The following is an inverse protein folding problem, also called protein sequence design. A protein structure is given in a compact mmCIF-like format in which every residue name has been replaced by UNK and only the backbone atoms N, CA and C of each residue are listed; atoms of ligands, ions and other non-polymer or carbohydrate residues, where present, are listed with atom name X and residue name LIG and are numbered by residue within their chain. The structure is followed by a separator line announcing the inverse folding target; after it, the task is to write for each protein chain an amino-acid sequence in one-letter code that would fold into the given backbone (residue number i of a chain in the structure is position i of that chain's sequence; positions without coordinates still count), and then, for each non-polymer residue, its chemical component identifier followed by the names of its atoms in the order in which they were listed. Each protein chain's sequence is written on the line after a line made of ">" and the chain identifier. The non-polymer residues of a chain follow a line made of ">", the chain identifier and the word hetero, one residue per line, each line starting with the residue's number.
data_IF_724507062463
#
_entry.id   IF_724507062463
#
_cell.length_a   1.000
_cell.length_b   1.000
_cell.length_c   1.000
_cell.angle_alpha   90.00
_cell.angle_beta   90.00
_cell.angle_gamma   90.00
#
_symmetry.space_group_name_H-M   'P 1'
#
loop_
_entity.id
_entity.type
_entity.pdbx_description
1 polymer ?
#
# COMPACT_ATOMS: atom_id res chain seq x y z
N UNK A 1 7.62 -11.23 -10.25
CA UNK A 1 7.07 -10.34 -9.12
C UNK A 1 6.18 -10.99 -8.19
N UNK A 2 6.50 -11.25 -6.85
CA UNK A 2 5.64 -11.93 -6.04
C UNK A 2 4.89 -10.92 -5.33
N UNK A 3 3.75 -11.73 -4.46
CA UNK A 3 3.01 -10.74 -3.39
C UNK A 3 4.23 -10.37 -2.08
N UNK A 4 4.49 -10.90 -1.61
CA UNK A 4 5.78 -11.04 -1.20
C UNK A 4 6.42 -9.76 -0.79
N UNK A 5 6.87 -9.12 -2.41
CA UNK A 5 7.41 -7.73 -2.72
C UNK A 5 6.89 -6.36 -2.67
N UNK A 6 5.98 -6.99 -2.48
CA UNK A 6 4.88 -5.36 -2.21
C UNK A 6 4.86 -4.93 -0.56
N UNK A 7 4.58 -5.60 0.16
CA UNK A 7 4.62 -5.35 1.71
C UNK A 7 5.34 -6.70 2.00
N UNK A 8 6.53 -6.49 3.12
CA UNK A 8 6.46 -8.00 3.83
C UNK A 8 5.37 -7.59 4.60
N UNK A 9 4.90 -9.59 4.95
CA UNK A 9 3.98 -9.38 5.92
C UNK A 9 4.35 -8.78 7.01
N UNK A 10 5.58 -8.88 7.38
CA UNK A 10 5.93 -7.77 8.51
C UNK A 10 5.54 -6.41 8.82
N UNK A 11 5.15 -5.96 7.81
CA UNK A 11 5.17 -4.38 7.47
C UNK A 11 3.79 -4.42 7.62
N UNK A 12 3.16 -4.91 6.82
CA UNK A 12 1.55 -5.30 7.16
C UNK A 12 0.78 -5.77 8.61
N UNK A 13 1.62 -6.33 9.48
CA UNK A 13 1.14 -5.95 10.91
C UNK A 13 1.53 -5.44 11.33
N UNK A 14 2.88 -4.65 11.27
CA UNK A 14 3.01 -3.57 12.15
C UNK A 14 2.27 -2.25 11.63
N UNK A 15 1.45 -1.94 9.97
CA UNK A 15 0.58 -0.53 10.24
C UNK A 15 -0.65 -1.14 10.29
N UNK A 16 -0.76 -2.28 10.97
CA UNK A 16 -2.27 -2.62 11.76
C UNK A 16 -1.81 -2.30 13.43
N UNK A 17 -0.85 -2.73 13.57
CA UNK A 17 -0.46 -2.22 15.11
C UNK A 17 -0.18 -1.01 15.39
N UNK A 18 0.07 -0.30 14.85
CA UNK A 18 0.09 1.63 14.46
C UNK A 18 -0.96 1.93 14.72
N UNK A 19 -1.93 1.37 14.01
CA UNK A 19 -3.66 1.72 13.21
C UNK A 19 -4.44 1.71 14.67
N UNK A 20 -4.39 0.77 15.36
CA UNK A 20 -4.79 0.31 16.21
C UNK A 20 -4.68 0.36 17.63
N UNK A 21 -3.43 1.11 17.61
CA UNK A 21 -2.53 1.91 19.29
C UNK A 21 -2.97 3.47 18.94
N UNK A 22 -3.66 3.84 17.57
CA UNK A 22 -3.70 5.22 17.73
C UNK A 22 -5.17 6.21 18.39
N UNK A 23 -4.95 7.20 19.13
CA UNK A 23 -5.87 7.95 20.20
C UNK A 23 -7.18 8.05 19.46
N UNK A 24 -6.94 8.98 18.28
CA UNK A 24 -7.84 9.34 16.99
C UNK A 24 -8.63 8.19 15.99
N UNK A 25 -9.46 7.59 16.52
CA UNK A 25 -10.08 6.17 15.69
C UNK A 25 -10.80 6.59 14.56
N UNK A 26 -11.23 8.16 14.70
CA UNK A 26 -11.43 8.21 13.04
C UNK A 26 -10.17 8.96 11.77
N UNK A 27 -9.19 9.53 12.65
CA UNK A 27 -8.06 9.65 11.41
C UNK A 27 -7.38 7.85 11.37
N UNK A 28 -7.47 6.97 12.54
CA UNK A 28 -7.34 5.65 12.12
C UNK A 28 -8.05 5.15 10.85
N UNK A 29 -9.33 5.12 11.42
CA UNK A 29 -10.21 4.43 9.78
C UNK A 29 -9.54 5.12 8.47
N UNK A 30 -9.62 6.78 8.26
CA UNK A 30 -9.37 7.19 6.97
C UNK A 30 -7.91 6.63 6.88
N UNK A 31 -7.34 6.95 7.64
CA UNK A 31 -5.48 5.91 7.05
C UNK A 31 -5.43 4.76 6.67
N UNK A 32 -6.67 3.30 7.56
CA UNK A 32 -6.54 2.15 6.57
C UNK A 32 -7.60 2.60 5.74
N UNK A 33 -8.47 3.33 5.11
CA UNK A 33 -9.23 3.24 3.89
C UNK A 33 -8.19 3.82 2.97
N UNK A 34 -7.51 4.64 3.13
CA UNK A 34 -6.43 4.87 2.24
C UNK A 34 -5.22 4.27 2.00
N UNK A 35 -5.06 3.43 2.92
CA UNK A 35 -3.69 2.17 2.98
C UNK A 35 -4.79 0.74 1.99
N UNK A 36 -5.47 0.37 2.19
CA UNK A 36 -6.49 -0.68 1.32
C UNK A 36 -6.89 -0.14 -0.32
N UNK A 37 -7.20 1.21 0.00
CA UNK A 37 -7.34 1.65 -1.41
C UNK A 37 -6.02 1.96 -2.42
N UNK A 38 -4.77 2.06 -1.76
CA UNK A 38 -3.59 1.76 -2.67
C UNK A 38 -2.89 0.62 -2.54
N UNK A 39 -2.75 -0.30 -1.80
CA UNK A 39 -2.95 -1.29 -1.82
C UNK A 39 -3.42 -2.71 -3.17
N UNK A 40 -4.60 -1.93 -3.19
CA UNK A 40 -5.89 -2.50 -3.67
C UNK A 40 -5.46 -1.90 -5.68
N UNK A 41 -5.38 -0.75 -5.81
CA UNK A 41 -4.61 -0.46 -6.83
C UNK A 41 -3.15 -1.27 -6.86
N UNK A 42 -2.09 -1.22 -6.23
CA UNK A 42 -1.00 -2.00 -6.89
C UNK A 42 -1.46 -3.38 -6.90
N UNK A 43 -2.29 -4.00 -6.47
CA UNK A 43 -2.80 -5.20 -6.14
C UNK A 43 -3.12 -5.98 -7.76
N UNK A 44 -4.08 -4.74 -7.99
CA UNK A 44 -4.63 -5.02 -9.19
C UNK A 44 -3.54 -4.87 -10.36
N UNK A 45 -2.81 -3.52 -10.87
CA UNK A 45 -1.73 -3.19 -11.81
C UNK A 45 -0.63 -4.68 -11.86
N UNK A 46 -0.31 -5.67 -10.51
CA UNK A 46 0.39 -6.48 -10.35
C UNK A 46 -0.34 -7.74 -11.35
N UNK A 47 -1.85 -7.94 -11.00
CA UNK A 47 -2.67 -8.88 -10.87
C UNK A 47 -2.93 -9.09 -12.51
N UNK A 48 -2.10 -7.59 -13.26
CA UNK A 48 -2.78 -7.59 -14.87
C UNK A 48 -2.60 -8.30 -15.63
N UNK A 49 -3.49 -8.90 -16.09
CA UNK A 49 -2.99 -9.97 -17.85
C UNK A 49 -3.42 -8.99 -18.80
N UNK A 50 -3.47 -7.96 -19.13
CA UNK A 50 -3.84 -7.45 -19.97
C UNK A 50 -2.22 -7.38 -20.68
N UNK A 51 -2.27 -8.36 -22.38
CA UNK A 51 -1.31 -8.49 -23.28
C UNK A 51 -0.69 -7.52 -23.81
N UNK A 52 -1.71 -6.89 -23.92
CA UNK A 52 -1.30 -5.09 -24.26
C UNK A 52 -0.88 -4.00 -23.77
N UNK A 53 -0.61 -3.83 -22.51
CA UNK A 53 -0.15 -3.25 -22.38
C UNK A 53 1.13 -3.22 -22.21
N UNK A 54 2.09 -1.88 -22.92
CA UNK A 54 3.40 -1.79 -23.09
C UNK A 54 4.45 -1.74 -21.56
N UNK A 55 5.01 -2.96 -21.89
CA UNK A 55 6.00 -3.22 -20.45
C UNK A 55 6.83 -2.09 -19.84
N UNK A 56 7.12 -0.79 -20.44
CA UNK A 56 7.15 0.12 -20.06
C UNK A 56 6.38 1.20 -19.53
N UNK A 57 5.22 1.17 -19.90
CA UNK A 57 4.19 1.87 -19.18
C UNK A 57 3.57 1.31 -18.01
N UNK A 58 3.16 0.16 -18.12
CA UNK A 58 2.84 -0.93 -17.39
C UNK A 58 4.24 -0.69 -16.05
N UNK A 59 5.29 -0.86 -16.29
CA UNK A 59 6.08 -0.96 -15.16
C UNK A 59 5.93 0.84 -14.24
N UNK A 60 5.75 1.76 -15.69
CA UNK A 60 5.77 3.33 -14.70
C UNK A 60 4.44 3.02 -13.97
N UNK A 61 3.18 2.45 -14.18
CA UNK A 61 2.30 2.52 -13.46
C UNK A 61 2.46 1.70 -11.97
N UNK A 62 3.22 0.64 -11.96
CA UNK A 62 3.40 -0.26 -11.03
C UNK A 62 4.50 0.67 -9.91
N UNK A 63 5.17 1.58 -10.52
CA UNK A 63 6.38 2.15 -9.78
C UNK A 63 5.63 3.45 -8.98
N UNK A 64 4.71 3.71 -9.70
CA UNK A 64 3.85 5.55 -9.19
C UNK A 64 3.18 4.69 -7.89
N UNK A 65 2.31 3.42 -8.40
CA UNK A 65 1.56 2.71 -7.16
C UNK A 65 2.20 2.35 -6.08
N UNK A 66 2.89 1.49 -6.07
CA UNK A 66 4.30 1.63 -5.18
C UNK A 66 4.88 2.52 -4.37
N UNK A 67 5.14 3.71 -5.02
CA UNK A 67 5.25 5.02 -3.56
C UNK A 67 4.15 5.32 -3.27
N UNK A 68 3.01 4.97 -4.04
CA UNK A 68 1.74 5.68 -3.23
C UNK A 68 1.45 5.06 -2.11
N UNK A 69 2.19 3.71 -2.08
CA UNK A 69 1.59 2.74 -1.11
C UNK A 69 2.70 3.00 0.41
N UNK A 70 4.13 3.09 -0.27
CA UNK A 70 4.93 3.82 1.13
C UNK A 70 4.96 4.97 1.56
N UNK A 71 4.33 5.61 0.75
CA UNK A 71 3.57 7.08 1.45
C UNK A 71 2.74 7.26 2.18
N UNK A 72 1.95 6.31 2.18
CA UNK A 72 0.77 6.35 3.37
C UNK A 72 1.68 5.09 4.63
N UNK A 73 2.51 4.07 4.36
CA UNK A 73 2.92 3.23 5.16
C UNK A 73 3.75 4.75 5.88
N UNK A 74 4.70 5.43 5.35
CA UNK A 74 5.62 6.28 5.76
C UNK A 74 4.52 7.19 6.88
N UNK A 75 3.43 7.75 6.44
CA UNK A 75 2.20 8.51 7.17
C UNK A 75 1.84 7.68 8.61
N UNK A 76 1.73 6.52 7.97
CA UNK A 76 1.14 5.70 9.17
C UNK A 76 2.02 5.68 10.48
N UNK A 77 3.67 5.27 9.79
CA UNK A 77 4.67 4.68 10.74
C UNK A 77 4.61 6.43 11.55
N UNK A 78 4.44 7.37 10.98
CA UNK A 78 4.45 8.95 11.86
C UNK A 78 3.94 8.87 13.35
N UNK A 79 3.03 7.82 13.65
CA UNK A 79 2.10 8.17 14.67
C UNK A 79 2.16 7.02 15.70
N UNK A 80 3.07 6.45 15.09
CA UNK A 80 4.03 5.28 15.79
C UNK A 80 5.21 5.58 17.43
N UNK A 81 4.46 5.78 18.71
CA UNK A 81 5.21 6.18 19.57
C UNK A 81 6.75 5.60 19.90
#
# INVERSE_FOLDING_TARGET
>A
MNLKDLIDNQDMNKVMDVLENMEDEQLSVELLKKFNDRTKELGELIMNQDPKLDHGHWKAQCDDAKKAVEEVVKEIFSYQK
#
